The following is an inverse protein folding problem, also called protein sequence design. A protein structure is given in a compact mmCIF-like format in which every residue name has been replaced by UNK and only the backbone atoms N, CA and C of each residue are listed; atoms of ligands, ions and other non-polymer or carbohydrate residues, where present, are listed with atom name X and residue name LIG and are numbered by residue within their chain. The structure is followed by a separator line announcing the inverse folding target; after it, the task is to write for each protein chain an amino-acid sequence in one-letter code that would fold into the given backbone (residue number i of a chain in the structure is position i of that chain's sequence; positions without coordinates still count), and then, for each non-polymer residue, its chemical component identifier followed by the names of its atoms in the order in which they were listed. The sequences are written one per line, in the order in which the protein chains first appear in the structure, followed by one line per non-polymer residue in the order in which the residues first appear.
data_IF_476533484109
#
_entry.id   IF_476533484109
#
_cell.length_a   1.000
_cell.length_b   1.000
_cell.length_c   1.000
_cell.angle_alpha   90.00
_cell.angle_beta   90.00
_cell.angle_gamma   90.00
#
_symmetry.space_group_name_H-M   'P 1'
#
loop_
_entity.id
_entity.type
_entity.pdbx_description
1 polymer ?
#
# COMPACT_ATOMS: atom_id res chain seq x y z
N UNK A 1 -24.38 -31.11 17.74
CA UNK A 1 -22.67 -31.11 17.66
C UNK A 1 -22.21 -30.49 16.32
N UNK A 2 -22.32 -29.03 17.21
CA UNK A 2 -22.19 -27.74 16.00
C UNK A 2 -21.32 -26.37 16.29
N UNK A 3 -20.26 -26.87 16.49
CA UNK A 3 -19.52 -25.65 17.41
C UNK A 3 -18.46 -25.18 16.29
N UNK A 4 -17.75 -25.72 14.94
CA UNK A 4 -17.22 -25.33 14.05
C UNK A 4 -16.81 -24.58 13.02
N UNK A 5 -18.07 -23.95 12.81
CA UNK A 5 -18.10 -23.31 11.64
C UNK A 5 -18.17 -21.26 12.17
N UNK A 6 -18.31 -21.16 13.80
CA UNK A 6 -18.21 -19.85 14.30
C UNK A 6 -17.57 -19.00 14.31
N UNK A 7 -15.84 -19.91 14.28
CA UNK A 7 -15.16 -19.03 14.20
C UNK A 7 -14.13 -18.80 13.20
N UNK A 8 -14.69 -19.48 12.30
CA UNK A 8 -13.91 -18.91 10.81
C UNK A 8 -14.21 -17.69 10.42
N UNK A 9 -15.22 -17.08 10.52
CA UNK A 9 -16.27 -16.12 10.38
C UNK A 9 -15.38 -14.81 11.31
N UNK A 10 -14.92 -14.95 12.42
CA UNK A 10 -14.96 -13.69 13.54
C UNK A 10 -13.37 -13.29 12.99
N UNK A 11 -12.32 -14.30 12.99
CA UNK A 11 -11.15 -14.10 12.35
C UNK A 11 -10.75 -13.03 11.04
N UNK A 12 -11.50 -13.15 10.25
CA UNK A 12 -12.30 -12.84 8.73
C UNK A 12 -12.22 -10.77 8.92
N UNK A 13 -13.01 -11.24 9.72
CA UNK A 13 -13.96 -9.66 10.22
C UNK A 13 -12.85 -8.77 10.83
N UNK A 14 -11.93 -9.31 11.53
CA UNK A 14 -11.16 -9.21 12.49
C UNK A 14 -9.84 -8.27 12.08
N UNK A 15 -9.12 -8.97 10.90
CA UNK A 15 -8.37 -8.49 9.73
C UNK A 15 -8.42 -7.65 9.16
N UNK A 16 -9.54 -7.67 8.36
CA UNK A 16 -10.17 -6.70 7.49
C UNK A 16 -10.24 -5.20 7.93
N UNK A 17 -10.98 -5.40 9.46
CA UNK A 17 -11.33 -4.32 10.68
C UNK A 17 -10.26 -3.84 10.94
N UNK A 18 -9.08 -4.41 11.49
CA UNK A 18 -7.79 -3.51 11.54
C UNK A 18 -6.99 -2.66 10.17
N UNK A 19 -7.07 -3.35 9.00
CA UNK A 19 -6.54 -2.53 7.41
C UNK A 19 -7.65 -1.48 7.23
N UNK A 20 -9.11 -1.25 7.82
CA UNK A 20 -9.47 -0.20 6.96
C UNK A 20 -9.50 0.54 8.07
N UNK A 21 -9.18 0.48 9.42
CA UNK A 21 -9.17 1.80 10.67
C UNK A 21 -8.07 2.24 10.41
N UNK A 22 -6.86 1.87 9.46
CA UNK A 22 -5.18 2.43 9.27
C UNK A 22 -5.84 3.29 7.85
N UNK A 23 -6.41 2.99 7.08
CA UNK A 23 -6.29 4.37 5.97
C UNK A 23 -7.39 5.02 6.39
N UNK A 24 -8.64 5.23 7.08
CA UNK A 24 -9.37 5.81 7.92
C UNK A 24 -8.54 6.92 8.78
N UNK A 25 -7.00 6.56 10.14
CA UNK A 25 -6.90 6.86 10.86
C UNK A 25 -5.54 8.06 9.98
N UNK A 26 -5.23 7.53 9.50
CA UNK A 26 -4.80 8.71 8.07
C UNK A 26 -5.13 9.95 7.38
N UNK A 27 -5.90 10.83 8.26
CA UNK A 27 -6.44 12.18 7.52
C UNK A 27 -5.59 12.73 6.49
N UNK A 28 -4.45 12.58 6.44
CA UNK A 28 -3.47 13.62 6.08
C UNK A 28 -3.01 12.22 4.86
N UNK A 29 -3.12 11.70 3.91
CA UNK A 29 -3.25 10.34 3.26
C UNK A 29 -4.64 10.09 2.71
N UNK A 30 -5.08 11.22 1.87
CA UNK A 30 -6.18 10.55 0.97
C UNK A 30 -6.57 9.47 0.36
N UNK A 31 -5.14 8.65 0.76
CA UNK A 31 -5.29 7.16 -0.67
C UNK A 31 -6.22 6.21 -0.22
N UNK A 32 -7.41 5.59 -0.89
CA UNK A 32 -8.00 4.49 -0.50
C UNK A 32 -6.78 3.08 -0.76
N UNK A 33 -7.44 2.00 0.28
CA UNK A 33 -7.11 1.00 -0.13
C UNK A 33 -7.00 0.27 -1.78
N UNK A 34 -7.88 0.90 -2.58
CA UNK A 34 -8.34 0.73 -4.25
C UNK A 34 -6.69 0.97 -5.18
N UNK A 35 -6.55 2.90 -4.75
CA UNK A 35 -5.38 3.11 -5.19
C UNK A 35 -4.19 2.50 -4.64
N UNK A 36 -3.61 2.69 -3.41
CA UNK A 36 -2.72 1.50 -3.19
C UNK A 36 -2.59 0.48 -4.09
N UNK A 37 -3.47 -0.76 -4.02
CA UNK A 37 -3.47 -1.52 -4.20
C UNK A 37 -3.21 -1.59 -6.24
N UNK A 38 -3.80 -0.57 -6.72
CA UNK A 38 -3.80 -0.12 -7.71
C UNK A 38 -1.63 -0.11 -8.25
N UNK A 39 -1.56 0.68 -7.49
CA UNK A 39 0.02 1.08 -7.19
C UNK A 39 0.94 -0.20 -7.34
N UNK A 40 0.18 -1.07 -6.71
CA UNK A 40 1.35 -2.43 -5.97
C UNK A 40 1.35 -3.30 -7.09
N UNK A 41 0.51 -3.13 -8.13
CA UNK A 41 -0.04 -4.16 -9.00
C UNK A 41 0.75 -3.50 -10.81
N UNK A 42 0.81 -1.95 -10.68
CA UNK A 42 1.66 -1.84 -11.88
C UNK A 42 2.73 -0.98 -12.03
N UNK A 43 3.03 -0.51 -10.67
CA UNK A 43 4.19 0.17 -10.59
C UNK A 43 5.52 -1.00 -10.69
N UNK A 44 5.46 -2.36 -11.46
CA UNK A 44 6.46 -2.74 -12.12
C UNK A 44 6.56 -2.67 -13.60
N UNK A 45 5.17 -2.15 -14.16
CA UNK A 45 5.60 -2.13 -15.62
C UNK A 45 6.32 -1.06 -15.81
N UNK A 46 7.02 -1.35 -16.69
CA UNK A 46 7.96 -0.64 -17.29
C UNK A 46 7.75 0.68 -18.17
N UNK A 47 6.52 0.38 -18.46
CA UNK A 47 6.09 1.45 -19.54
C UNK A 47 5.40 2.33 -19.00
N UNK A 48 4.79 2.33 -17.58
CA UNK A 48 4.47 3.24 -17.07
C UNK A 48 5.21 4.06 -15.78
N UNK A 49 5.63 5.43 -15.87
CA UNK A 49 5.74 6.46 -15.23
C UNK A 49 5.53 6.33 -13.76
N UNK A 50 6.12 6.46 -12.62
CA UNK A 50 5.89 6.08 -11.10
C UNK A 50 5.10 7.23 -11.11
N UNK A 51 5.75 8.37 -11.50
CA UNK A 51 5.29 9.54 -10.76
C UNK A 51 3.71 9.63 -11.42
N UNK A 52 3.43 9.27 -12.60
CA UNK A 52 2.08 9.09 -13.57
C UNK A 52 1.05 8.29 -12.82
N UNK A 53 1.92 7.00 -12.28
CA UNK A 53 1.05 6.21 -11.47
C UNK A 53 0.38 6.56 -10.43
N UNK A 54 1.34 7.45 -9.53
CA UNK A 54 0.80 8.43 -8.22
C UNK A 54 -0.09 9.62 -9.01
N UNK A 55 0.11 10.00 -10.05
CA UNK A 55 -0.63 11.30 -9.96
C UNK A 55 -2.57 10.30 -10.48
N UNK A 56 -2.65 9.24 -10.89
CA UNK A 56 -3.65 8.60 -11.67
C UNK A 56 -4.28 8.26 -10.01
N UNK A 57 -3.87 8.35 -9.12
CA UNK A 57 -4.56 7.84 -8.31
C UNK A 57 -4.84 9.27 -7.19
N UNK A 58 -4.55 10.46 -7.58
CA UNK A 58 -4.10 11.93 -7.18
C UNK A 58 -3.63 11.63 -6.18
N UNK A 59 -2.23 11.48 -5.88
CA UNK A 59 -1.04 11.48 -5.18
C UNK A 59 0.14 11.39 -6.37
N UNK A 60 0.98 12.09 -5.43
CA UNK A 60 2.54 12.38 -5.90
C UNK A 60 3.28 11.32 -5.36
N UNK A 61 4.88 11.47 -5.70
CA UNK A 61 6.01 10.05 -5.70
C UNK A 61 6.21 10.55 -4.13
N UNK A 62 6.25 11.50 -3.88
CA UNK A 62 6.66 11.91 -2.26
C UNK A 62 5.39 11.46 -0.98
N UNK A 63 4.31 11.69 -1.35
CA UNK A 63 3.50 10.99 -0.33
C UNK A 63 3.66 9.89 -0.39
N UNK A 64 3.52 9.04 -1.86
CA UNK A 64 3.41 7.43 -1.52
C UNK A 64 4.72 7.12 -0.90
N UNK A 65 5.82 7.10 -1.08
CA UNK A 65 6.77 7.21 -0.38
C UNK A 65 6.56 7.07 1.28
N UNK A 66 5.79 8.00 1.59
CA UNK A 66 5.66 8.63 2.83
C UNK A 66 4.80 7.35 3.58
N UNK A 67 3.55 7.42 2.63
CA UNK A 67 2.06 6.31 2.92
C UNK A 67 3.38 4.81 3.02
N UNK A 68 4.01 4.99 2.54
CA UNK A 68 4.62 3.22 2.26
C UNK A 68 5.80 2.90 3.35
N UNK A 69 6.50 4.13 3.81
CA UNK A 69 7.23 3.85 5.31
C UNK A 69 6.19 3.62 6.60
N UNK A 70 5.34 4.36 6.57
CA UNK A 70 4.09 4.39 7.96
C UNK A 70 3.56 2.86 7.83
N UNK A 71 3.08 2.35 6.36
CA UNK A 71 2.26 1.37 6.62
C UNK A 71 3.73 0.01 6.80
N UNK A 72 4.46 -0.21 6.59
CA UNK A 72 5.78 -1.04 5.89
C UNK A 72 5.39 -2.01 7.72
N UNK A 73 5.74 -1.46 8.82
CA UNK A 73 5.66 -1.92 10.09
C UNK A 73 4.71 -2.85 10.51
N UNK A 74 3.79 -2.40 9.51
CA UNK A 74 2.06 -3.30 9.84
C UNK A 74 1.49 -4.43 9.43
N UNK A 75 2.17 -4.08 7.83
CA UNK A 75 2.05 -5.31 7.08
C UNK A 75 2.87 -6.53 7.30
N UNK A 76 2.07 -7.68 7.76
CA UNK A 76 2.41 -8.87 8.07
C UNK A 76 2.21 -9.72 7.03
N UNK A 77 1.97 -9.89 6.01
CA UNK A 77 1.79 -10.18 4.66
C UNK A 77 3.39 -10.29 4.21
N UNK A 78 4.09 -11.77 4.04
CA UNK A 78 5.46 -11.09 3.40
C UNK A 78 5.01 -10.83 2.01
N UNK A 79 4.56 -10.90 0.83
CA UNK A 79 4.43 -10.86 -0.25
C UNK A 79 3.46 -9.66 -0.24
N UNK A 80 3.12 -9.05 0.53
CA UNK A 80 2.67 -7.12 0.30
C UNK A 80 4.17 -6.56 0.60
N UNK A 81 4.72 -7.06 1.73
CA UNK A 81 6.01 -6.18 2.48
C UNK A 81 7.20 -6.52 1.43
N UNK A 82 7.41 -7.21 0.58
CA UNK A 82 8.62 -7.64 -0.47
C UNK A 82 7.77 -6.21 -1.83
N UNK A 83 6.62 -6.53 -2.11
CA UNK A 83 6.33 -5.79 -2.85
C UNK A 83 6.31 -4.08 -2.34
N UNK A 84 5.68 -3.73 -1.61
CA UNK A 84 5.89 -2.47 -0.87
C UNK A 84 7.24 -2.06 -0.59
N UNK A 85 8.71 -2.97 0.00
CA UNK A 85 9.54 -2.56 -0.08
C UNK A 85 10.00 -2.16 -1.66
N UNK A 86 9.65 -2.75 -2.42
CA UNK A 86 10.35 -2.87 -4.11
C UNK A 86 9.53 -0.97 -4.26
N UNK A 87 8.37 -1.26 -4.02
CA UNK A 87 7.63 -0.11 -4.47
C UNK A 87 8.82 1.56 -4.03
N UNK A 88 8.99 1.41 -2.68
CA UNK A 88 9.41 2.76 -1.98
C UNK A 88 10.92 2.90 -2.73
N UNK A 89 11.86 1.78 -2.48
CA UNK A 89 13.14 1.89 -3.34
C UNK A 89 12.62 2.43 -4.80
N UNK A 90 11.91 1.89 -5.86
CA UNK A 90 11.34 2.71 -7.01
C UNK A 90 11.45 4.27 -6.79
N UNK A 91 10.45 4.49 -5.69
CA UNK A 91 10.14 5.93 -5.41
C UNK A 91 10.98 6.60 -4.74
N UNK A 92 12.05 6.09 -4.03
CA UNK A 92 13.10 6.82 -3.92
C UNK A 92 14.37 6.94 -4.74
N UNK A 93 14.46 6.10 -5.94
CA UNK A 93 15.00 6.43 -6.98
C UNK A 93 14.56 7.09 -7.93
N UNK A 94 13.18 7.72 -8.17
CA UNK A 94 12.32 8.40 -8.46
C UNK A 94 12.25 10.46 -8.22
N UNK A 95 12.61 10.02 -6.66
CA UNK A 95 12.41 11.16 -6.14
C UNK A 95 14.06 11.75 -5.86
N UNK A 96 14.69 10.81 -5.88
CA UNK A 96 16.02 11.60 -5.78
C UNK A 96 16.54 12.62 -7.14
N UNK A 97 17.14 13.98 -7.46
CA UNK A 97 17.77 13.74 -8.34
C UNK A 97 18.86 12.64 -9.09
N UNK A 98 18.82 11.94 -10.03
CA UNK A 98 19.54 11.63 -10.73
C UNK A 98 21.03 12.15 -10.90
N UNK A 99 22.01 11.68 -9.85
CA UNK A 99 23.64 11.65 -9.66
C UNK A 99 23.81 12.52 -11.42
N UNK A 100 23.68 13.42 -11.97
CA UNK A 100 24.50 13.99 -13.05
C UNK A 100 25.51 15.34 -12.87
#
# INVERSE_FOLDING_TARGET
METHDIQQEKNKTTKEKKHLNFFLQNEVLSINKDSLKYILENFSNKNINIHDLCNQVGSNATNMQNLIEQIRPILTDRSIKTKSTKLSNHLFQSILPSKN
#
